data_IF_902497284191
#
_entry.id   IF_902497284191
#
_cell.length_a   1.000
_cell.length_b   1.000
_cell.length_c   1.000
_cell.angle_alpha   90.00
_cell.angle_beta   90.00
_cell.angle_gamma   90.00
#
_symmetry.space_group_name_H-M   'P 1'
#
loop_
_entity.id
_entity.type
_entity.pdbx_description
1 polymer ?
#
# COMPACT_ATOMS: atom_id res chain seq x y z
N UNK A 1 1.86 18.35 5.08
CA UNK A 1 1.58 17.30 5.61
C UNK A 1 0.76 15.84 4.63
N UNK A 2 -0.33 16.81 3.39
CA UNK A 2 -0.67 15.94 2.77
C UNK A 2 0.20 15.27 1.79
N UNK A 3 1.60 16.10 1.04
CA UNK A 3 2.78 15.54 0.36
C UNK A 3 3.49 14.38 0.68
N UNK A 4 3.57 14.83 2.62
CA UNK A 4 4.32 13.82 3.02
C UNK A 4 3.51 12.22 3.07
N UNK A 5 2.03 12.06 3.31
CA UNK A 5 1.60 10.71 3.46
C UNK A 5 1.45 10.54 2.07
N UNK A 6 0.97 11.38 1.07
CA UNK A 6 1.05 11.00 -0.40
C UNK A 6 2.93 10.56 -0.60
N UNK A 7 3.67 10.56 -0.04
CA UNK A 7 5.00 10.29 -1.07
C UNK A 7 5.35 8.63 -0.02
N UNK A 8 4.78 8.86 1.37
CA UNK A 8 4.83 7.66 1.98
C UNK A 8 4.39 6.20 1.62
N UNK A 9 3.25 6.46 1.07
CA UNK A 9 2.07 6.25 0.14
C UNK A 9 2.65 5.34 -0.95
N UNK A 10 3.21 5.76 -1.79
CA UNK A 10 3.93 6.18 -2.90
C UNK A 10 5.18 4.95 -2.63
N UNK A 11 6.09 4.92 -1.47
CA UNK A 11 6.89 4.39 -0.97
C UNK A 11 6.44 3.13 -0.71
N UNK A 12 5.26 3.01 -0.30
CA UNK A 12 4.98 1.52 0.12
C UNK A 12 4.40 0.96 -1.22
N UNK A 13 3.92 1.55 -2.34
CA UNK A 13 3.25 1.21 -3.73
C UNK A 13 4.48 0.41 -4.50
N UNK A 14 5.59 1.20 -4.51
CA UNK A 14 7.02 0.91 -5.11
C UNK A 14 7.44 -0.43 -4.43
N UNK A 15 7.62 -0.88 -3.06
CA UNK A 15 7.68 -1.84 -2.52
C UNK A 15 7.23 -3.14 -2.94
N UNK A 16 5.95 -2.54 -2.82
CA UNK A 16 4.58 -3.51 -3.72
C UNK A 16 4.79 -4.18 -4.44
N UNK A 17 5.44 -3.02 -5.48
CA UNK A 17 5.45 -3.70 -7.41
C UNK A 17 6.71 -4.25 -7.54
N UNK A 18 7.68 -4.09 -6.07
CA UNK A 18 9.08 -5.09 -6.65
C UNK A 18 8.95 -6.15 -6.14
N UNK A 19 8.13 -6.54 -5.01
CA UNK A 19 7.27 -8.03 -4.39
C UNK A 19 6.81 -8.75 -5.45
N UNK A 20 5.79 -7.76 -6.42
CA UNK A 20 4.87 -8.62 -7.52
C UNK A 20 5.49 -9.10 -8.42
N UNK A 21 6.66 -8.12 -8.90
CA UNK A 21 7.88 -8.76 -10.02
C UNK A 21 8.68 -9.35 -9.95
N UNK A 22 9.33 -9.61 -8.63
CA UNK A 22 10.27 -10.56 -7.89
C UNK A 22 10.17 -12.01 -7.95
N UNK A 23 8.81 -11.94 -6.91
CA UNK A 23 8.49 -13.08 -6.15
C UNK A 23 7.60 -13.48 -7.08
N UNK A 24 6.16 -13.00 -7.11
CA UNK A 24 4.74 -13.48 -8.08
C UNK A 24 4.92 -13.54 -9.80
N UNK A 25 6.43 -12.85 -9.89
CA UNK A 25 6.48 -12.89 -11.45
C UNK A 25 5.52 -12.09 -12.32
N UNK A 26 5.01 -11.28 -11.93
CA UNK A 26 4.14 -10.29 -12.37
C UNK A 26 3.58 -9.35 -11.82
N UNK A 27 3.32 -8.22 -12.60
CA UNK A 27 3.26 -6.87 -11.92
C UNK A 27 1.72 -6.54 -12.59
N UNK A 28 0.76 -6.02 -12.10
CA UNK A 28 -1.19 -5.55 -12.74
C UNK A 28 -0.45 -4.02 -13.57
N UNK A 29 -1.45 -4.54 -14.27
CA UNK A 29 -1.40 -3.27 -15.86
C UNK A 29 -2.51 -2.35 -15.46
N UNK A 30 -2.93 -1.32 -16.45
CA UNK A 30 -4.12 -0.52 -16.52
C UNK A 30 -4.45 0.57 -15.74
N UNK A 31 -5.91 0.80 -15.83
CA UNK A 31 -6.42 1.65 -14.87
C UNK A 31 -6.59 1.04 -13.31
N UNK A 32 -6.51 0.27 -13.40
CA UNK A 32 -6.97 -0.65 -12.06
C UNK A 32 -5.59 -0.69 -10.87
N UNK A 33 -4.50 -0.60 -12.28
CA UNK A 33 -3.32 -1.52 -11.24
C UNK A 33 -3.09 -1.04 -10.32
N UNK A 34 -3.07 -0.26 -9.61
CA UNK A 34 -2.90 0.57 -8.15
C UNK A 34 -4.36 -0.20 -7.15
N UNK A 35 -4.98 -1.15 -7.48
CA UNK A 35 -6.16 -1.37 -6.87
C UNK A 35 -5.53 -3.10 -6.81
N UNK A 36 -5.34 -3.48 -8.07
CA UNK A 36 -5.06 -5.10 -8.59
C UNK A 36 -3.85 -5.58 -7.62
N UNK A 37 -2.49 -4.39 -7.33
CA UNK A 37 -1.49 -4.83 -6.91
C UNK A 37 -1.83 -4.93 -5.00
N UNK A 38 -2.93 -4.28 -4.83
CA UNK A 38 -3.33 -4.01 -3.16
C UNK A 38 -4.03 -5.60 -3.10
N UNK A 39 -4.58 -5.85 -3.84
CA UNK A 39 -5.49 -7.69 -4.02
C UNK A 39 -4.67 -8.47 -4.51
N UNK A 40 -3.54 -8.27 -5.14
CA UNK A 40 -2.25 -9.24 -5.16
C UNK A 40 -1.54 -9.63 -4.06
N UNK A 41 -1.28 -8.81 -3.29
CA UNK A 41 -0.72 -8.73 -1.81
C UNK A 41 -1.60 -9.35 -0.67
N UNK A 42 -2.88 -9.20 -0.93
CA UNK A 42 -3.77 -9.91 -0.01
C UNK A 42 -3.62 -10.97 -0.33
N UNK A 43 -3.39 -11.18 -1.23
CA UNK A 43 -3.82 -13.00 -1.62
C UNK A 43 -2.50 -13.73 -1.42
N UNK A 44 -2.89 -15.15 -0.68
CA UNK A 44 -1.71 -16.02 -0.88
C UNK A 44 -1.48 -16.62 -1.74
N UNK A 45 -0.60 -16.84 -2.67
CA UNK A 45 -0.38 -17.71 -3.47
C UNK A 45 0.76 -19.02 -3.00
N UNK A 46 -0.23 -19.94 -3.14
CA UNK A 46 0.36 -21.88 -2.96
C UNK A 46 1.81 -22.05 -3.46
N UNK A 47 2.60 -22.12 -2.27
CA UNK A 47 3.57 -22.24 -3.10
C UNK A 47 4.98 -21.17 -3.46
N UNK A 48 4.83 -20.31 -3.42
CA UNK A 48 4.94 -18.57 -3.77
C UNK A 48 5.46 -18.07 -2.17
N UNK A 49 4.19 -17.52 -1.70
CA UNK A 49 4.40 -16.61 -0.86
C UNK A 49 2.66 -16.76 -0.51
N UNK A 50 2.87 -16.42 1.17
CA UNK A 50 1.50 -15.94 1.94
C UNK A 50 1.20 -14.60 1.58
N UNK A 51 -0.01 -14.56 2.22
CA UNK A 51 -0.58 -13.24 2.22
C UNK A 51 0.24 -12.02 2.63
N UNK A 52 1.13 -10.76 2.01
CA UNK A 52 1.46 -10.16 2.47
C UNK A 52 0.54 -8.94 3.60
N UNK A 53 -0.74 -8.82 2.85
CA UNK A 53 -1.61 -8.06 3.33
C UNK A 53 -2.61 -8.58 4.23
N UNK A 54 -2.82 -8.03 5.51
CA UNK A 54 -4.24 -9.08 6.25
C UNK A 54 -5.31 -7.84 6.04
N UNK A 55 -6.33 -8.05 6.46
CA UNK A 55 -7.85 -7.45 6.33
C UNK A 55 -7.32 -5.97 7.06
N UNK A 56 -7.16 -5.73 8.36
CA UNK A 56 -6.43 -4.75 8.60
C UNK A 56 -5.99 -3.45 7.75
N UNK A 57 -4.76 -4.27 7.26
CA UNK A 57 -3.50 -3.29 6.55
C UNK A 57 -3.68 -3.37 5.03
N UNK A 58 -4.79 -4.22 4.82
CA UNK A 58 -5.65 -3.99 3.68
C UNK A 58 -6.56 -2.54 3.20
N UNK A 59 -6.90 -2.76 4.14
CA UNK A 59 -7.92 -1.78 4.21
C UNK A 59 -7.70 -0.12 4.55
N UNK A 60 -6.79 -0.36 5.52
CA UNK A 60 -6.02 0.97 5.80
C UNK A 60 -5.13 1.36 4.48
N UNK A 61 -4.74 0.61 3.42
CA UNK A 61 -3.53 1.19 2.15
C UNK A 61 -4.81 1.49 1.19
N UNK A 62 -5.79 0.65 0.99
CA UNK A 62 -7.14 1.05 0.35
C UNK A 62 -7.31 2.69 0.24
N UNK A 63 -7.62 2.92 1.65
CA UNK A 63 -7.58 4.34 2.07
C UNK A 63 -7.08 5.26 1.24
N UNK A 64 -5.48 4.67 1.79
CA UNK A 64 -4.41 5.88 1.58
C UNK A 64 -4.20 5.74 0.27
N UNK A 65 -4.54 5.17 -0.55
CA UNK A 65 -4.80 5.30 -1.93
C UNK A 65 -5.22 6.16 -2.63
N UNK A 66 -7.10 5.98 -1.93
CA UNK A 66 -7.75 7.04 -2.59
C UNK A 66 -7.50 8.21 -1.90
N UNK A 67 -6.79 9.01 -1.05
CA UNK A 67 -6.13 10.21 -0.26
C UNK A 67 -5.39 10.23 -1.76
N UNK A 68 -4.34 9.21 -2.16
CA UNK A 68 -3.09 9.57 -2.93
C UNK A 68 -4.01 10.47 -4.46
N UNK A 69 -5.13 9.93 -4.62
CA UNK A 69 -5.73 10.14 -5.43
C UNK A 69 -6.32 11.51 -5.69
N UNK A 70 -6.90 11.83 -4.64
CA UNK A 70 -7.67 13.12 -4.34
C UNK A 70 -6.57 14.13 -4.18
N UNK A 71 -5.30 14.15 -3.99
CA UNK A 71 -4.35 14.84 -3.44
C UNK A 71 -3.95 15.38 -5.03
N UNK A 72 -3.73 14.40 -5.83
CA UNK A 72 -2.98 14.37 -7.18
C UNK A 72 -3.75 14.98 -8.11
N UNK A 73 -5.15 15.09 -7.86
CA UNK A 73 -6.30 15.38 -8.34
C UNK A 73 -6.71 17.29 -8.25
N UNK A 74 -6.71 17.70 -6.91
CA UNK A 74 -6.96 18.53 -6.44
C UNK A 74 -5.90 20.01 -5.93
N UNK A 75 -4.60 19.75 -6.54
CA UNK A 75 -3.53 20.17 -6.36
C UNK A 75 -4.10 21.86 -6.14
N UNK A 76 -5.58 22.99 -6.53
CA UNK A 76 -5.69 23.76 -6.67
C UNK A 76 -6.77 23.98 -5.93
N UNK A 77 -7.85 23.31 -5.10
CA UNK A 77 -8.97 23.61 -4.47
C UNK A 77 -8.94 23.24 -3.27
N UNK A 78 -8.69 23.61 -1.92
CA UNK A 78 -9.16 23.22 -0.27
C UNK A 78 -8.89 21.67 -0.42
N UNK A 79 -7.37 21.30 0.57
CA UNK A 79 -7.32 19.63 0.82
C UNK A 79 -8.08 19.67 2.15
N UNK A 80 -9.31 19.60 2.20
CA UNK A 80 -9.96 19.16 3.51
C UNK A 80 -8.84 18.53 4.76
N UNK A 81 -8.60 19.78 5.72
CA UNK A 81 -7.79 19.47 6.53
C UNK A 81 -7.81 18.48 7.43
N UNK A 82 -9.38 18.13 7.70
CA UNK A 82 -9.79 16.43 8.36
C UNK A 82 -9.02 15.72 7.90
N UNK A 83 -9.71 15.49 6.32
CA UNK A 83 -8.89 14.52 5.48
C UNK A 83 -7.35 14.42 5.65
N UNK A 84 -7.16 15.19 5.67
CA UNK A 84 -5.64 15.21 5.83
C UNK A 84 -4.90 14.42 6.95
N UNK A 85 -5.39 15.05 7.92
CA UNK A 85 -5.14 14.52 9.58
C UNK A 85 -5.61 13.00 9.21
N UNK A 86 -6.74 12.37 9.11
CA UNK A 86 -7.16 11.36 9.17
C UNK A 86 -6.04 10.15 8.55
N UNK A 87 -5.72 10.64 7.10
CA UNK A 87 -4.60 10.00 6.33
C UNK A 87 -3.74 10.46 6.69
N UNK A 88 -3.19 11.20 7.56
CA UNK A 88 -1.43 11.24 8.38
C UNK A 88 -1.93 10.11 10.14
N UNK A 89 -2.84 10.27 10.49
CA UNK A 89 -3.21 9.48 11.19
C UNK A 89 -3.25 7.70 10.98
N UNK A 90 -3.85 7.65 10.02
CA UNK A 90 -3.67 6.18 9.60
C UNK A 90 -2.53 5.73 9.04
N UNK A 91 -1.58 6.90 8.33
CA UNK A 91 -0.40 6.07 7.80
C UNK A 91 0.65 5.88 8.96
N UNK A 92 0.43 6.80 9.89
CA UNK A 92 1.41 6.73 11.26
C UNK A 92 0.94 4.87 11.92
N UNK A 93 -1.06 4.62 12.37
CA UNK A 93 -0.79 2.91 12.26
C UNK A 93 -0.12 2.66 11.25
N UNK A 94 -0.59 2.33 10.13
CA UNK A 94 -0.43 1.37 9.40
C UNK A 94 1.11 1.18 8.95
N UNK A 95 1.75 1.88 8.83
CA UNK A 95 3.17 1.99 8.13
C UNK A 95 4.24 1.04 9.25
N UNK A 96 4.48 0.87 10.37
CA UNK A 96 4.78 -0.24 11.21
C UNK A 96 4.47 -1.53 11.14
N UNK A 97 3.08 -1.37 11.09
CA UNK A 97 2.17 -3.11 10.85
C UNK A 97 2.94 -3.35 9.18
N UNK A 98 2.92 -2.45 8.33
CA UNK A 98 3.70 -2.88 6.71
C UNK A 98 4.83 -3.28 6.85
N UNK A 99 5.70 -2.72 7.78
CA UNK A 99 7.34 -2.86 7.95
C UNK A 99 7.31 -4.25 8.34
N UNK A 100 6.13 -4.81 9.54
CA UNK A 100 6.66 -6.28 10.26
C UNK A 100 6.05 -7.10 9.30
N UNK A 101 5.21 -6.71 8.82
CA UNK A 101 4.61 -7.59 7.35
C UNK A 101 5.67 -8.32 6.34
N UNK A 102 6.29 -7.24 5.84
CA UNK A 102 7.56 -7.39 4.62
C UNK A 102 8.58 -8.12 5.32
N UNK A 103 8.93 -7.74 6.81
CA UNK A 103 9.77 -8.63 7.86
C UNK A 103 9.44 -10.20 7.79
N UNK A 104 8.18 -10.31 8.21
CA UNK A 104 7.47 -11.69 8.19
C UNK A 104 7.98 -13.03 7.19
N UNK A 105 7.68 -11.76 5.87
CA UNK A 105 7.52 -12.27 4.40
C UNK A 105 9.34 -12.64 4.39
N UNK A 106 9.90 -12.00 4.54
CA UNK A 106 11.47 -12.29 4.32
C UNK A 106 11.91 -13.48 5.27
N UNK A 107 11.16 -13.38 6.48
CA UNK A 107 11.48 -14.78 7.27
C UNK A 107 11.37 -16.08 6.77
N UNK A 108 10.08 -15.99 6.30
CA UNK A 108 9.34 -17.27 5.81
C UNK A 108 10.15 -17.62 4.42
N UNK A 109 9.95 -16.68 3.55
CA UNK A 109 11.02 -17.20 2.58
C UNK A 109 12.22 -17.42 2.28
N UNK A 110 12.90 -16.87 3.54
CA UNK A 110 14.19 -17.75 3.62
C UNK A 110 14.86 -18.79 4.57
N UNK A 111 13.23 -19.43 5.47
CA UNK A 111 13.02 -20.39 6.05
C UNK A 111 13.44 -21.62 5.26
#
# INVERSE_FOLDING_TARGET
MAAAVHNAYNGIEDVLLNLANDIDGSVPTGETSHQDLLDQMRAALAGIRPALLDDPLYAALTELKGFRHRVRHRYGFDLDAAKTDESLARMRRSFPHFVEAVRRLEQVMTA
#
